data_IF_608942652337
#
_entry.id   IF_608942652337
#
_cell.length_a   1.000
_cell.length_b   1.000
_cell.length_c   1.000
_cell.angle_alpha   90.00
_cell.angle_beta   90.00
_cell.angle_gamma   90.00
#
_symmetry.space_group_name_H-M   'P 1'
#
loop_
_entity.id
_entity.type
_entity.pdbx_description
1 polymer ?
#
# COMPACT_ATOMS: atom_id res chain seq x y z
N UNK A 1 3.51 -24.18 0.41
CA UNK A 1 3.39 -22.50 0.96
C UNK A 1 2.27 -22.61 0.30
N UNK A 2 2.17 -22.10 -1.25
CA UNK A 2 1.01 -21.22 -2.20
C UNK A 2 -0.04 -21.84 -1.60
N UNK A 3 -0.30 -23.25 -1.60
CA UNK A 3 -2.00 -23.88 -1.38
C UNK A 3 -2.62 -22.76 0.17
N UNK A 4 -1.17 -22.69 1.04
CA UNK A 4 -1.61 -22.53 2.35
C UNK A 4 -1.71 -21.13 2.46
N UNK A 5 -1.41 -20.42 1.77
CA UNK A 5 -1.24 -18.86 1.38
C UNK A 5 -2.58 -18.72 0.66
N UNK A 6 -3.28 -19.31 -0.41
CA UNK A 6 -4.23 -18.82 -0.83
C UNK A 6 -5.73 -19.00 -0.22
N UNK A 7 -5.71 -20.34 0.91
CA UNK A 7 -6.61 -20.72 1.78
C UNK A 7 -6.50 -19.83 2.93
N UNK A 8 -5.61 -18.72 3.32
CA UNK A 8 -5.10 -18.11 4.30
C UNK A 8 -6.04 -16.85 3.83
N UNK A 9 -6.05 -16.37 2.57
CA UNK A 9 -6.09 -15.14 1.44
C UNK A 9 -7.70 -15.18 1.46
N UNK A 10 -8.10 -16.76 1.19
CA UNK A 10 -9.89 -17.27 1.25
C UNK A 10 -10.47 -16.50 2.23
N UNK A 11 -9.61 -17.24 3.77
CA UNK A 11 -9.98 -17.17 5.05
C UNK A 11 -10.70 -15.53 5.12
N UNK A 12 -9.59 -14.71 5.25
CA UNK A 12 -9.42 -13.24 5.16
C UNK A 12 -10.61 -12.72 4.67
N UNK A 13 -10.91 -13.02 2.74
CA UNK A 13 -12.15 -12.56 2.32
C UNK A 13 -13.38 -12.86 3.07
N UNK A 14 -13.61 -13.63 3.35
CA UNK A 14 -14.75 -14.84 3.77
C UNK A 14 -15.34 -14.21 5.29
N UNK A 15 -13.98 -14.14 6.10
CA UNK A 15 -14.58 -13.42 7.79
C UNK A 15 -14.89 -11.81 7.37
N UNK A 16 -14.10 -11.26 6.50
CA UNK A 16 -14.66 -9.42 6.21
C UNK A 16 -15.52 -8.95 5.41
N UNK A 17 -16.41 -10.00 4.73
CA UNK A 17 -17.54 -10.21 3.79
C UNK A 17 -18.50 -10.63 4.85
N UNK A 18 -18.58 -11.91 5.60
CA UNK A 18 -19.47 -12.11 6.27
C UNK A 18 -19.26 -11.97 7.51
N UNK A 19 -19.50 -11.14 8.55
CA UNK A 19 -19.15 -11.42 10.28
C UNK A 19 -19.99 -11.92 11.32
N UNK A 20 -21.28 -12.59 10.51
CA UNK A 20 -21.90 -14.10 11.30
C UNK A 20 -21.94 -14.68 10.85
N UNK A 21 -20.61 -14.90 10.02
CA UNK A 21 -20.30 -16.46 9.83
C UNK A 21 -19.62 -17.49 10.89
N UNK A 22 -20.64 -18.77 11.25
CA UNK A 22 -19.51 -19.67 12.11
C UNK A 22 -18.26 -20.04 12.12
N UNK A 23 -17.90 -20.62 12.51
CA UNK A 23 -16.81 -21.12 12.23
C UNK A 23 -16.76 -22.42 12.07
N UNK A 24 -17.71 -23.11 11.87
CA UNK A 24 -18.18 -24.50 10.89
C UNK A 24 -18.85 -23.72 9.14
N UNK A 25 -19.10 -23.25 8.93
CA UNK A 25 -19.38 -22.06 7.37
C UNK A 25 -17.97 -21.73 7.52
N UNK A 26 -17.17 -21.46 7.66
CA UNK A 26 -15.86 -21.01 7.24
C UNK A 26 -15.20 -21.95 7.27
N UNK A 27 -15.20 -23.40 8.09
CA UNK A 27 -14.51 -24.43 7.76
C UNK A 27 -15.23 -25.55 6.79
N UNK A 28 -16.21 -25.37 6.30
CA UNK A 28 -17.08 -25.83 4.71
C UNK A 28 -17.11 -25.08 3.88
N UNK A 29 -16.68 -23.66 3.59
CA UNK A 29 -15.68 -22.89 2.35
C UNK A 29 -14.34 -23.50 2.33
N UNK A 30 -13.66 -23.63 3.43
CA UNK A 30 -12.12 -23.89 2.84
C UNK A 30 -11.68 -25.13 2.84
N UNK A 31 -12.42 -26.22 3.84
CA UNK A 31 -12.02 -27.67 3.55
C UNK A 31 -13.60 -28.32 3.99
N UNK A 32 -14.61 -28.48 2.99
CA UNK A 32 -15.81 -29.39 3.05
C UNK A 32 -15.80 -30.45 3.36
N UNK A 33 -14.80 -31.50 3.31
CA UNK A 33 -14.63 -32.66 3.62
C UNK A 33 -14.54 -32.68 5.18
N UNK A 34 -13.76 -31.76 5.42
CA UNK A 34 -13.23 -31.56 7.59
C UNK A 34 -14.48 -31.09 7.76
N UNK A 35 -14.95 -30.41 7.02
CA UNK A 35 -16.44 -29.34 7.97
C UNK A 35 -17.70 -30.55 8.15
N UNK A 36 -17.82 -31.37 6.81
CA UNK A 36 -18.37 -32.46 7.03
C UNK A 36 -18.73 -33.42 8.40
N UNK A 37 -17.56 -33.81 8.29
CA UNK A 37 -17.00 -34.48 10.09
C UNK A 37 -17.11 -34.06 11.03
N UNK A 38 -16.59 -32.69 10.79
CA UNK A 38 -16.94 -31.19 12.57
C UNK A 38 -18.48 -31.41 12.45
N UNK A 39 -19.04 -30.98 11.41
CA UNK A 39 -20.56 -31.07 11.97
C UNK A 39 -21.32 -32.14 12.47
N UNK A 40 -20.63 -33.62 12.26
CA UNK A 40 -21.34 -34.69 12.70
C UNK A 40 -20.52 -34.78 14.47
N UNK A 41 -20.09 -34.03 14.88
CA UNK A 41 -19.44 -34.54 16.12
C UNK A 41 -20.06 -33.06 16.97
N UNK A 42 -20.39 -31.96 16.40
CA UNK A 42 -20.09 -30.50 16.91
C UNK A 42 -21.54 -30.32 18.01
N UNK A 43 -22.62 -31.28 17.86
CA UNK A 43 -23.48 -31.28 18.86
C UNK A 43 -23.08 -32.28 19.79
N UNK A 44 -22.44 -32.94 19.98
CA UNK A 44 -22.15 -34.27 21.26
C UNK A 44 -21.72 -33.56 21.71
N UNK A 45 -22.01 -34.17 22.85
CA UNK A 45 -21.14 -33.31 24.84
C UNK A 45 -19.51 -34.37 24.70
N UNK A 46 -19.00 -33.74 23.75
CA UNK A 46 -17.73 -34.38 23.74
C UNK A 46 -16.83 -33.08 24.01
N UNK A 47 -15.30 -33.25 24.44
CA UNK A 47 -14.21 -32.46 24.89
C UNK A 47 -13.90 -31.89 23.13
N UNK A 48 -13.32 -30.52 23.15
CA UNK A 48 -12.81 -29.69 21.69
C UNK A 48 -11.77 -30.46 21.36
N UNK A 49 -10.87 -31.63 22.32
CA UNK A 49 -9.89 -33.07 22.25
C UNK A 49 -10.43 -34.02 21.35
N UNK A 50 -11.04 -34.39 22.52
CA UNK A 50 -12.33 -35.64 21.33
C UNK A 50 -12.86 -35.35 20.60
N UNK A 51 -13.52 -34.14 19.67
CA UNK A 51 -13.97 -33.90 18.80
C UNK A 51 -12.87 -33.76 17.58
N UNK A 52 -11.45 -33.30 18.09
CA UNK A 52 -10.41 -33.24 17.14
C UNK A 52 -9.95 -34.35 16.62
N UNK A 53 -10.04 -35.20 17.90
CA UNK A 53 -9.81 -36.93 17.75
C UNK A 53 -10.51 -37.94 17.04
N UNK A 54 -11.91 -37.72 17.05
CA UNK A 54 -12.90 -38.54 16.11
C UNK A 54 -12.85 -37.94 14.76
N UNK A 55 -12.77 -36.87 14.27
CA UNK A 55 -12.74 -36.45 13.31
C UNK A 55 -11.67 -36.76 12.42
N UNK A 56 -10.06 -36.11 12.95
CA UNK A 56 -8.94 -36.92 12.51
C UNK A 56 -8.61 -37.98 12.40
N UNK A 57 -9.26 -39.18 13.50
CA UNK A 57 -8.82 -40.30 13.07
C UNK A 57 -8.63 -41.06 12.03
N UNK A 58 -9.71 -41.00 11.40
CA UNK A 58 -9.76 -41.34 9.63
C UNK A 58 -9.16 -40.74 8.92
N UNK A 59 -9.02 -39.37 8.88
CA UNK A 59 -8.38 -38.93 7.85
C UNK A 59 -6.75 -39.02 7.87
N UNK A 60 -6.33 -39.15 9.35
CA UNK A 60 -4.62 -39.32 9.19
C UNK A 60 -4.25 -40.99 9.29
N UNK A 61 -5.23 -41.83 8.90
CA UNK A 61 -5.06 -43.33 8.79
C UNK A 61 -4.72 -43.84 7.11
N UNK A 62 -3.39 -44.66 7.09
CA UNK A 62 -3.22 -44.90 5.91
C UNK A 62 -3.97 -46.56 6.19
N UNK A 63 -4.21 -46.82 5.16
CA UNK A 63 -4.65 -48.25 4.53
C UNK A 63 -3.17 -48.73 4.35
N UNK A 64 -2.53 -49.75 4.46
CA UNK A 64 -1.47 -50.28 4.65
C UNK A 64 -0.74 -49.94 3.62
N UNK A 65 0.52 -49.05 4.23
CA UNK A 65 2.57 -48.89 4.23
C UNK A 65 2.79 -48.44 4.81
N UNK A 66 3.55 -49.26 5.17
CA UNK A 66 5.01 -49.64 6.45
C UNK A 66 5.56 -48.13 6.76
N UNK A 67 4.97 -46.69 5.84
CA UNK A 67 6.00 -45.59 6.83
C UNK A 67 5.16 -44.96 7.16
N UNK A 68 5.52 -44.38 8.94
CA UNK A 68 4.24 -43.61 9.55
C UNK A 68 4.46 -42.22 9.27
N UNK A 69 3.62 -41.50 8.34
CA UNK A 69 3.14 -40.00 8.33
C UNK A 69 2.43 -39.62 9.22
N UNK A 70 3.64 -38.68 9.83
CA UNK A 70 3.36 -37.54 11.11
C UNK A 70 2.29 -37.74 12.07
N UNK A 71 3.25 -38.60 12.89
CA UNK A 71 2.96 -38.32 14.69
C UNK A 71 3.96 -36.84 14.61
N UNK A 72 4.78 -36.23 14.03
CA UNK A 72 5.29 -35.30 13.80
C UNK A 72 4.29 -33.81 14.08
N UNK A 73 3.25 -34.20 13.11
CA UNK A 73 2.50 -32.49 13.03
C UNK A 73 1.68 -33.01 14.20
N UNK A 74 0.63 -33.83 14.58
CA UNK A 74 -0.41 -33.52 15.37
C UNK A 74 0.38 -33.38 16.90
N UNK A 75 1.30 -33.61 17.33
CA UNK A 75 1.58 -33.57 18.73
C UNK A 75 2.15 -31.93 18.62
N UNK A 76 3.07 -31.09 17.62
CA UNK A 76 3.42 -29.87 17.82
C UNK A 76 2.61 -28.95 17.59
N UNK A 77 1.04 -29.45 16.35
CA UNK A 77 0.47 -28.57 16.65
C UNK A 77 -0.49 -28.96 17.90
N UNK A 78 -1.13 -29.72 18.78
CA UNK A 78 -1.48 -29.80 19.78
C UNK A 78 -0.90 -28.80 20.81
N UNK A 79 0.71 -28.49 20.67
CA UNK A 79 1.91 -27.90 21.20
C UNK A 79 1.68 -26.46 21.26
N UNK A 80 0.72 -25.57 20.07
CA UNK A 80 0.78 -24.68 19.89
C UNK A 80 -0.68 -24.29 19.73
N UNK A 81 -1.15 -25.14 20.03
CA UNK A 81 -2.95 -25.09 20.34
C UNK A 81 -2.99 -24.96 22.20
N UNK A 82 -2.01 -25.16 22.94
CA UNK A 82 -1.66 -25.13 24.15
C UNK A 82 -2.59 -26.54 25.11
N UNK A 83 -2.40 -27.58 24.35
CA UNK A 83 -3.22 -28.88 25.52
C UNK A 83 -1.99 -29.62 25.79
N UNK A 84 -2.72 -30.07 27.03
CA UNK A 84 -0.82 -30.39 28.17
C UNK A 84 -0.11 -31.60 27.47
N UNK A 85 1.34 -31.67 27.10
CA UNK A 85 1.60 -32.87 26.61
C UNK A 85 2.74 -33.56 27.35
N UNK A 86 2.76 -32.83 29.06
CA UNK A 86 4.28 -33.29 29.70
C UNK A 86 4.40 -34.72 29.86
N UNK A 87 3.86 -35.55 29.27
CA UNK A 87 4.51 -37.10 29.03
C UNK A 87 5.53 -37.36 28.00
N UNK A 88 5.38 -36.52 26.95
CA UNK A 88 6.15 -37.38 26.05
C UNK A 88 7.25 -36.28 25.15
N UNK A 89 8.53 -36.80 25.41
CA UNK A 89 9.32 -36.62 24.64
C UNK A 89 11.15 -36.49 25.00
N UNK A 90 12.14 -36.40 25.38
CA UNK A 90 13.20 -36.03 25.34
C UNK A 90 14.03 -36.54 23.78
N UNK A 91 15.03 -35.89 23.36
CA UNK A 91 15.48 -36.10 22.23
C UNK A 91 15.96 -34.86 20.81
N UNK A 92 17.02 -35.08 20.52
CA UNK A 92 17.74 -33.54 20.24
C UNK A 92 17.72 -32.85 19.27
N UNK A 93 17.22 -33.29 17.40
CA UNK A 93 17.22 -32.53 16.83
C UNK A 93 16.03 -31.37 16.28
N UNK A 94 15.95 -30.88 17.15
CA UNK A 94 14.74 -29.84 16.98
C UNK A 94 14.68 -28.26 16.97
N UNK A 95 16.37 -27.47 17.10
CA UNK A 95 16.22 -26.67 17.77
C UNK A 95 16.39 -25.80 16.58
N UNK A 96 16.60 -25.58 15.53
CA UNK A 96 16.51 -24.73 14.03
C UNK A 96 14.67 -24.44 13.88
N UNK A 97 14.25 -26.02 13.28
CA UNK A 97 13.05 -25.75 13.38
C UNK A 97 12.42 -24.80 14.12
N UNK A 98 12.65 -25.05 15.66
CA UNK A 98 12.14 -24.81 16.33
C UNK A 98 12.14 -22.67 15.89
N UNK A 99 13.34 -22.61 16.20
CA UNK A 99 13.41 -21.29 16.35
C UNK A 99 12.96 -20.38 14.86
N UNK A 100 12.85 -20.91 13.67
CA UNK A 100 11.90 -20.53 12.67
C UNK A 100 10.56 -20.37 12.80
N UNK A 101 9.93 -21.40 13.51
CA UNK A 101 8.91 -20.93 13.89
C UNK A 101 8.36 -20.50 14.56
N UNK A 102 9.75 -20.29 15.87
CA UNK A 102 9.04 -19.49 16.78
C UNK A 102 9.13 -17.65 16.28
N UNK A 103 9.76 -17.84 15.34
CA UNK A 103 10.29 -16.06 14.53
C UNK A 103 8.72 -16.15 13.57
N UNK A 104 8.61 -16.75 12.70
CA UNK A 104 7.28 -17.39 12.39
C UNK A 104 5.89 -17.14 13.29
N UNK A 105 6.07 -17.27 14.25
CA UNK A 105 4.51 -17.30 15.15
C UNK A 105 4.72 -15.93 16.12
N UNK A 106 6.14 -14.84 15.85
CA UNK A 106 6.05 -13.73 16.59
C UNK A 106 5.37 -12.85 15.88
N UNK A 107 5.67 -13.01 14.52
CA UNK A 107 5.17 -12.29 13.11
C UNK A 107 3.66 -12.08 13.24
N UNK A 108 3.37 -13.67 13.20
CA UNK A 108 1.41 -14.00 12.60
C UNK A 108 0.92 -13.09 14.21
N UNK A 109 1.69 -13.44 15.37
CA UNK A 109 1.24 -12.82 16.80
C UNK A 109 1.01 -11.51 16.82
N UNK A 110 2.15 -10.82 16.49
CA UNK A 110 2.09 -9.26 16.30
C UNK A 110 1.32 -8.86 14.54
N UNK A 111 1.15 -9.77 13.31
CA UNK A 111 0.39 -9.10 12.63
C UNK A 111 -1.31 -9.05 13.45
N UNK A 112 -1.77 -10.12 13.67
CA UNK A 112 -3.48 -10.31 14.11
C UNK A 112 -3.19 -9.27 15.43
N UNK A 113 -2.31 -9.13 16.51
CA UNK A 113 -2.54 -7.92 17.31
C UNK A 113 -2.53 -6.79 16.25
N UNK A 114 -1.88 -6.40 15.46
CA UNK A 114 -1.87 -5.06 14.51
C UNK A 114 -3.20 -5.16 13.74
N UNK A 115 -3.97 -6.42 13.33
CA UNK A 115 -5.37 -6.22 12.94
C UNK A 115 -6.13 -6.51 13.34
N UNK A 116 -6.12 -6.70 15.03
CA UNK A 116 -7.32 -6.34 15.82
C UNK A 116 -7.39 -5.08 16.61
N UNK A 117 -6.24 -4.55 16.75
CA UNK A 117 -6.21 -3.22 17.05
C UNK A 117 -5.84 -1.96 15.81
N UNK A 118 -6.24 -2.80 14.75
CA UNK A 118 -6.40 -1.99 13.29
C UNK A 118 -8.02 -1.92 13.49
N UNK A 119 -8.91 -2.84 13.64
CA UNK A 119 -9.79 -3.12 13.70
C UNK A 119 -11.14 -2.40 15.09
N UNK A 120 -10.16 -2.46 16.18
CA UNK A 120 -10.59 -1.67 16.92
C UNK A 120 -10.33 0.24 16.99
N UNK A 121 -9.85 0.52 15.84
CA UNK A 121 -9.76 1.64 15.92
C UNK A 121 -8.34 2.50 16.75
N UNK A 122 -7.62 1.37 17.73
CA UNK A 122 -7.04 2.33 18.93
C UNK A 122 -5.43 2.53 18.51
N UNK A 123 -5.16 2.04 17.25
CA UNK A 123 -3.66 3.11 16.89
C UNK A 123 -3.46 3.01 15.56
N UNK A 124 -4.21 3.94 14.82
CA UNK A 124 -3.69 4.54 14.10
C UNK A 124 -3.22 6.10 14.63
N UNK A 125 -1.90 6.12 15.00
CA UNK A 125 -1.29 7.05 15.43
C UNK A 125 -0.93 8.02 13.84
N UNK A 126 -1.90 8.80 13.45
CA UNK A 126 -1.88 9.95 12.18
C UNK A 126 -0.93 11.10 12.91
N UNK A 127 0.20 10.49 13.36
CA UNK A 127 0.63 12.23 14.16
C UNK A 127 1.43 12.63 13.06
N UNK A 128 0.86 13.73 12.72
CA UNK A 128 1.65 14.87 11.87
C UNK A 128 2.54 15.53 12.81
N UNK A 129 3.46 15.83 12.61
CA UNK A 129 4.80 16.62 13.44
C UNK A 129 5.45 17.34 12.05
N UNK A 130 4.97 18.42 12.23
CA UNK A 130 5.74 19.67 11.97
C UNK A 130 6.39 20.02 11.94
N UNK A 131 7.83 19.91 12.01
CA UNK A 131 9.20 20.20 12.68
C UNK A 131 9.71 21.74 12.34
N UNK A 132 8.74 22.43 11.61
CA UNK A 132 8.77 24.12 11.37
C UNK A 132 8.55 24.78 12.66
N UNK A 133 7.78 24.10 13.32
CA UNK A 133 8.11 24.95 14.93
C UNK A 133 8.60 24.03 16.04
N UNK A 134 9.42 23.35 16.16
CA UNK A 134 10.26 22.55 16.70
C UNK A 134 11.99 22.82 16.80
N UNK A 135 12.74 22.93 18.13
CA UNK A 135 13.96 23.31 17.48
C UNK A 135 14.46 22.18 17.24
N UNK A 136 15.87 22.19 16.78
CA UNK A 136 16.61 21.27 16.65
C UNK A 136 17.00 19.97 17.48
N UNK A 137 17.09 20.39 18.41
CA UNK A 137 17.35 19.66 19.38
C UNK A 137 16.19 18.16 19.68
N UNK A 138 14.91 19.12 19.99
CA UNK A 138 13.73 18.51 20.24
C UNK A 138 13.38 17.64 18.88
N UNK A 139 13.69 17.93 17.65
CA UNK A 139 13.22 17.31 16.35
C UNK A 139 14.20 15.84 16.36
N UNK A 140 15.13 16.04 16.44
CA UNK A 140 16.51 15.07 16.72
C UNK A 140 16.16 14.05 18.07
N UNK A 141 15.57 14.61 19.40
CA UNK A 141 14.68 13.60 19.93
C UNK A 141 13.97 12.75 19.29
N UNK A 142 12.89 13.15 19.26
CA UNK A 142 11.44 13.08 18.76
C UNK A 142 11.73 11.63 17.39
N UNK A 143 12.85 12.06 15.94
CA UNK A 143 13.20 11.19 15.68
C UNK A 143 13.79 10.04 16.27
N UNK A 144 14.99 10.32 17.06
CA UNK A 144 15.60 8.82 17.75
C UNK A 144 14.56 7.88 18.64
N UNK A 145 13.40 8.93 19.27
CA UNK A 145 12.44 8.00 20.04
C UNK A 145 11.54 7.30 18.54
N UNK A 146 11.24 8.33 18.03
CA UNK A 146 10.26 7.37 17.00
C UNK A 146 10.96 6.05 16.16
N UNK A 147 11.96 6.59 15.56
CA UNK A 147 12.64 5.50 14.83
C UNK A 147 13.19 4.46 15.77
N UNK A 148 13.70 4.39 17.19
CA UNK A 148 13.77 3.50 18.21
C UNK A 148 12.87 2.81 18.49
N UNK A 149 11.35 3.01 18.53
CA UNK A 149 10.12 2.43 18.97
C UNK A 149 9.46 1.42 18.22
N UNK A 150 9.32 0.23 18.95
CA UNK A 150 9.33 -1.13 17.92
C UNK A 150 6.92 -0.65 17.58
N UNK A 151 6.34 0.12 18.02
CA UNK A 151 5.02 0.46 18.15
C UNK A 151 4.76 0.82 16.26
N UNK A 152 4.01 -0.02 15.90
CA UNK A 152 3.63 -0.12 14.53
C UNK A 152 2.61 1.19 13.86
N UNK A 153 3.10 1.48 12.72
CA UNK A 153 2.89 3.10 12.58
C UNK A 153 2.13 2.45 11.02
N UNK A 154 0.96 3.10 10.48
CA UNK A 154 0.29 2.85 9.19
C UNK A 154 0.45 4.21 8.58
N UNK A 155 0.63 5.47 9.32
CA UNK A 155 1.08 6.60 8.51
C UNK A 155 2.22 7.70 8.95
N UNK A 156 3.53 7.86 8.50
CA UNK A 156 4.41 8.55 9.13
C UNK A 156 4.24 9.94 8.35
N UNK A 157 4.17 11.01 8.95
CA UNK A 157 3.71 12.22 8.55
C UNK A 157 5.14 13.35 9.34
N UNK A 158 6.34 13.71 8.63
CA UNK A 158 7.36 14.22 8.68
C UNK A 158 7.14 15.43 7.66
N UNK A 159 6.74 16.73 8.31
CA UNK A 159 6.78 18.15 7.57
C UNK A 159 8.15 19.09 8.07
N UNK A 160 8.28 19.41 6.73
CA UNK A 160 9.44 20.29 7.01
C UNK A 160 10.96 20.00 7.61
N UNK A 161 11.15 18.21 7.92
CA UNK A 161 12.39 17.88 8.59
C UNK A 161 13.90 18.18 8.48
N UNK A 162 14.24 18.91 9.11
CA UNK A 162 16.03 18.95 8.87
C UNK A 162 16.99 18.05 8.75
N UNK A 163 16.36 17.31 9.62
CA UNK A 163 17.41 15.75 10.11
C UNK A 163 16.98 14.35 9.63
N UNK A 164 15.42 13.99 9.45
CA UNK A 164 15.25 12.83 8.65
C UNK A 164 15.89 12.24 7.77
N UNK A 165 16.91 11.24 7.91
CA UNK A 165 18.13 11.13 6.90
C UNK A 165 17.45 9.12 6.61
N UNK A 166 18.67 8.76 5.87
CA UNK A 166 18.36 7.17 5.31
C UNK A 166 18.60 6.02 6.60
N UNK A 167 19.41 7.12 7.78
CA UNK A 167 20.19 5.35 8.65
C UNK A 167 18.76 5.67 9.93
N UNK A 168 17.48 6.55 9.95
CA UNK A 168 16.22 6.09 10.16
C UNK A 168 15.61 5.42 9.96
N UNK A 169 15.23 5.29 8.70
CA UNK A 169 14.53 4.26 8.47
C UNK A 169 15.67 2.96 7.99
N UNK A 170 17.06 2.75 8.25
CA UNK A 170 17.98 1.71 8.55
C UNK A 170 17.86 1.14 9.91
N UNK A 171 17.26 1.88 11.33
CA UNK A 171 16.91 1.36 12.04
C UNK A 171 16.54 -0.26 12.60
N UNK A 172 16.78 -0.94 13.54
CA UNK A 172 16.02 -2.85 13.51
C UNK A 172 14.27 -2.27 13.72
N UNK A 173 14.41 -1.44 14.58
CA UNK A 173 12.90 -0.80 14.99
C UNK A 173 12.05 -0.56 14.06
N UNK A 174 12.64 0.27 13.30
CA UNK A 174 11.94 0.63 11.92
C UNK A 174 11.68 -0.81 10.82
N UNK A 175 12.62 -1.49 10.53
CA UNK A 175 12.86 -2.62 9.71
C UNK A 175 11.83 -3.91 10.45
N UNK A 176 11.41 -4.13 11.84
CA UNK A 176 10.57 -4.72 11.99
C UNK A 176 8.85 -4.14 12.22
N UNK A 177 8.60 -3.62 11.80
CA UNK A 177 7.58 -2.80 11.95
C UNK A 177 7.27 -2.14 9.97
N UNK A 178 8.04 -2.01 9.55
CA UNK A 178 8.20 -1.30 7.98
C UNK A 178 6.57 -2.39 7.22
N UNK A 179 6.00 -3.36 7.62
CA UNK A 179 5.43 -3.60 6.56
C UNK A 179 3.78 -3.22 6.98
N UNK A 180 3.80 -2.60 8.19
CA UNK A 180 2.44 -1.72 8.77
C UNK A 180 2.47 -0.20 7.99
N UNK A 181 3.49 0.32 7.14
CA UNK A 181 3.29 1.22 6.67
C UNK A 181 3.28 1.17 5.13
N UNK A 182 1.86 2.25 5.28
CA UNK A 182 1.09 2.56 4.13
C UNK A 182 1.05 3.57 3.36
N UNK A 183 1.20 4.69 4.46
CA UNK A 183 1.50 6.38 4.00
C UNK A 183 2.39 7.08 4.52
N UNK A 184 3.38 7.70 3.73
CA UNK A 184 4.41 8.28 3.97
C UNK A 184 4.08 9.72 3.58
N UNK A 185 4.66 10.52 4.16
CA UNK A 185 4.32 12.19 3.79
C UNK A 185 5.43 12.79 4.64
N UNK A 186 6.35 13.15 3.76
CA UNK A 186 7.74 13.66 4.08
C UNK A 186 8.05 14.79 3.39
N UNK A 187 6.75 16.34 2.89
CA UNK A 187 6.47 17.01 2.36
C UNK A 187 7.69 17.91 3.09
N UNK A 188 8.76 18.74 2.08
CA UNK A 188 9.66 20.04 2.95
C UNK A 188 10.70 19.14 3.26
N UNK A 189 11.34 17.78 4.08
CA UNK A 189 12.21 17.50 4.51
C UNK A 189 13.59 17.60 3.67
N UNK A 190 14.20 18.65 4.33
CA UNK A 190 15.29 18.92 3.87
C UNK A 190 16.52 17.89 3.61
N UNK A 191 16.57 17.28 4.45
CA UNK A 191 18.03 16.47 5.04
C UNK A 191 17.58 14.76 4.12
N UNK A 192 16.22 14.37 3.31
CA UNK A 192 15.81 13.29 2.78
C UNK A 192 16.01 13.67 1.18
N UNK A 193 17.03 12.45 1.11
CA UNK A 193 17.55 12.75 -0.31
C UNK A 193 17.50 11.12 -0.82
N UNK A 194 17.71 10.88 -2.20
CA UNK A 194 17.97 9.89 -3.02
C UNK A 194 18.23 8.52 -2.03
N UNK A 195 18.83 8.65 -1.32
CA UNK A 195 19.62 7.97 -0.69
C UNK A 195 18.40 7.21 0.96
N UNK A 196 18.10 8.03 1.06
CA UNK A 196 16.66 8.14 2.08
C UNK A 196 15.96 7.33 1.37
N UNK A 197 15.67 7.70 0.48
CA UNK A 197 14.45 7.32 -0.62
C UNK A 197 14.41 5.91 -0.94
N UNK A 198 16.12 5.14 -1.30
CA UNK A 198 16.15 4.01 -1.52
C UNK A 198 16.18 3.36 0.10
N UNK A 199 16.39 3.89 0.74
CA UNK A 199 16.37 3.25 2.61
C UNK A 199 14.86 2.73 2.71
N UNK A 200 13.85 3.70 2.23
CA UNK A 200 12.50 3.64 2.56
C UNK A 200 11.41 2.96 1.75
N UNK A 201 12.11 3.12 0.24
CA UNK A 201 11.69 1.85 -0.69
C UNK A 201 12.25 0.56 -0.34
N UNK A 202 13.44 0.11 0.12
CA UNK A 202 13.71 -0.89 0.07
C UNK A 202 13.17 -1.48 1.73
N UNK A 203 12.88 -0.41 2.43
CA UNK A 203 12.29 -1.12 3.87
C UNK A 203 10.49 -1.32 3.41
N UNK A 204 9.92 -0.67 3.27
CA UNK A 204 8.07 -0.33 3.23
C UNK A 204 7.61 -0.49 1.27
N UNK A 205 8.30 -0.64 0.29
CA UNK A 205 7.93 -0.78 -0.73
C UNK A 205 6.85 -1.65 -1.02
N UNK A 206 6.44 -2.65 -0.29
CA UNK A 206 5.45 -3.82 -0.61
C UNK A 206 4.31 -3.07 -0.50
N UNK A 207 4.54 -2.44 0.84
CA UNK A 207 3.06 -2.34 1.69
C UNK A 207 2.67 -0.71 1.43
N UNK A 208 3.40 0.07 1.10
CA UNK A 208 2.97 1.35 0.85
C UNK A 208 2.06 2.08 -0.03
N UNK A 209 1.42 2.97 0.22
CA UNK A 209 0.18 2.78 -0.73
C UNK A 209 0.41 4.39 -1.35
N UNK A 210 1.03 5.40 -0.11
CA UNK A 210 0.55 7.06 -0.48
C UNK A 210 2.14 7.44 -0.33
N UNK A 211 3.04 8.05 -1.10
CA UNK A 211 3.92 9.10 -0.86
C UNK A 211 4.22 10.56 -1.25
N UNK A 212 3.89 11.33 -0.38
CA UNK A 212 4.54 12.50 -0.69
C UNK A 212 5.73 12.66 -0.54
N UNK A 213 6.55 13.51 -0.99
CA UNK A 213 8.16 13.58 -1.39
C UNK A 213 8.56 15.35 -0.81
N UNK A 214 9.41 15.60 -0.88
CA UNK A 214 10.45 16.59 -0.64
C UNK A 214 10.96 16.97 -2.30
N UNK A 215 11.14 18.25 -2.28
CA UNK A 215 11.56 18.80 -3.78
C UNK A 215 12.86 18.57 -4.50
N UNK A 216 13.67 17.80 -3.03
CA UNK A 216 15.21 17.63 -3.48
C UNK A 216 15.16 15.85 -3.81
N UNK A 217 13.60 15.27 -4.38
CA UNK A 217 13.98 13.87 -4.75
C UNK A 217 13.91 13.68 -6.28
N UNK A 218 15.20 13.16 -6.70
CA UNK A 218 15.80 12.95 -8.53
C UNK A 218 14.66 11.17 -8.60
N UNK A 219 13.22 11.84 -8.58
CA UNK A 219 12.59 10.56 -9.29
C UNK A 219 12.68 9.16 -10.52
N UNK A 220 13.38 9.47 -11.07
CA UNK A 220 13.78 9.27 -12.50
C UNK A 220 14.46 8.09 -12.56
N UNK A 221 15.51 7.73 -11.43
CA UNK A 221 16.37 6.62 -11.67
C UNK A 221 15.79 5.59 -10.27
N UNK A 222 14.90 5.71 -9.25
CA UNK A 222 14.17 4.76 -8.33
C UNK A 222 13.38 4.32 -8.40
N UNK A 223 11.92 5.16 -9.12
CA UNK A 223 10.44 4.48 -9.30
C UNK A 223 10.46 3.95 -10.69
N UNK A 224 11.26 3.27 -11.50
CA UNK A 224 11.03 2.47 -12.86
C UNK A 224 10.62 1.64 -12.26
N UNK A 225 10.31 0.93 -11.60
CA UNK A 225 10.01 -0.12 -10.91
C UNK A 225 9.06 -0.50 -9.79
N UNK A 226 8.29 0.64 -9.43
CA UNK A 226 7.40 0.64 -8.17
C UNK A 226 6.04 0.69 -8.58
N UNK A 227 5.75 -0.73 -8.69
CA UNK A 227 4.54 -1.77 -9.13
C UNK A 227 3.36 -1.09 -7.98
N UNK A 228 3.30 -0.72 -6.67
CA UNK A 228 3.06 -0.40 -5.92
C UNK A 228 2.54 0.95 -5.13
N UNK A 229 2.76 2.21 -5.94
CA UNK A 229 2.28 3.58 -5.11
C UNK A 229 1.17 3.38 -5.96
N UNK A 230 0.18 3.95 -5.00
CA UNK A 230 -1.28 4.03 -6.13
C UNK A 230 -0.98 5.98 -5.92
N UNK A 231 -0.80 6.32 -5.01
CA UNK A 231 -0.82 7.84 -5.18
C UNK A 231 1.27 8.72 -4.85
N UNK A 232 1.42 9.51 -5.86
CA UNK A 232 2.59 10.21 -5.62
C UNK A 232 2.47 11.54 -5.36
N UNK A 233 3.21 12.32 -4.69
CA UNK A 233 2.68 13.80 -4.82
C UNK A 233 4.04 14.92 -4.25
N UNK A 234 4.25 16.06 -4.52
CA UNK A 234 5.21 16.92 -3.93
C UNK A 234 6.21 16.68 -4.49
N UNK A 235 6.14 16.40 -5.94
CA UNK A 235 7.62 16.00 -6.51
C UNK A 235 8.37 16.83 -7.31
N UNK A 236 9.05 17.74 -7.11
CA UNK A 236 9.67 18.32 -8.10
C UNK A 236 10.85 18.18 -8.11
N UNK A 237 10.84 17.61 -10.10
CA UNK A 237 11.93 17.02 -10.75
C UNK A 237 12.71 17.64 -10.70
N UNK A 238 14.55 16.89 -10.47
CA UNK A 238 15.87 17.74 -10.81
C UNK A 238 15.84 18.14 -12.49
N UNK A 239 16.89 18.94 -12.74
CA UNK A 239 16.77 19.26 -14.45
C UNK A 239 16.70 18.30 -15.51
N UNK A 240 16.70 17.06 -15.28
CA UNK A 240 15.86 15.79 -15.76
C UNK A 240 14.68 16.39 -16.06
N UNK A 241 14.88 16.54 -17.87
CA UNK A 241 13.44 17.10 -18.45
C UNK A 241 12.52 16.10 -19.08
N UNK A 242 12.70 14.71 -18.18
CA UNK A 242 11.83 13.47 -18.72
C UNK A 242 11.48 13.17 -17.42
N UNK A 243 10.44 12.42 -16.94
CA UNK A 243 9.73 11.65 -15.95
C UNK A 243 9.29 10.30 -17.07
N UNK A 244 9.84 9.11 -16.48
CA UNK A 244 9.12 7.73 -16.46
C UNK A 244 8.65 7.01 -15.77
N UNK A 245 7.56 6.60 -15.11
CA UNK A 245 6.96 6.41 -14.19
C UNK A 245 6.30 4.67 -14.81
N UNK A 246 6.79 4.04 -14.58
CA UNK A 246 5.96 2.42 -14.96
C UNK A 246 5.61 1.66 -12.97
N UNK A 247 4.35 2.46 -13.17
CA UNK A 247 3.21 2.13 -11.88
C UNK A 247 2.07 2.09 -12.05
N UNK A 248 2.07 0.41 -12.42
CA UNK A 248 0.46 0.20 -12.71
C UNK A 248 -0.75 0.76 -12.05
N UNK A 249 -0.49 0.72 -10.59
CA UNK A 249 -1.43 0.99 -9.21
C UNK A 249 -1.55 2.36 -9.39
N UNK A 250 -0.90 3.38 -10.08
CA UNK A 250 -0.73 4.44 -9.75
C UNK A 250 -2.38 5.22 -10.38
N UNK A 251 -2.78 5.57 -9.27
CA UNK A 251 -4.54 6.03 -9.19
C UNK A 251 -4.73 7.96 -9.54
N UNK A 252 -3.05 8.42 -8.48
CA UNK A 252 -2.95 10.00 -8.56
C UNK A 252 -1.69 10.50 -8.51
N UNK A 253 -1.47 11.49 -9.25
CA UNK A 253 -0.05 12.07 -9.48
C UNK A 253 -0.03 13.52 -9.62
N UNK A 254 0.45 14.18 -8.56
CA UNK A 254 0.81 15.55 -8.33
C UNK A 254 2.17 15.84 -8.19
N UNK A 255 2.54 16.76 -9.39
CA UNK A 255 3.70 17.19 -9.81
C UNK A 255 3.70 18.39 -9.75
N UNK A 256 3.06 19.26 -8.72
CA UNK A 256 3.11 21.37 -8.84
C UNK A 256 5.00 21.89 -9.14
N UNK A 257 5.04 22.65 -10.01
CA UNK A 257 6.04 23.36 -10.19
C UNK A 257 7.20 22.87 -10.61
N UNK A 258 7.06 21.93 -11.51
CA UNK A 258 8.15 21.73 -12.49
C UNK A 258 8.25 21.95 -14.07
N UNK A 259 8.47 23.66 -13.47
CA UNK A 259 9.21 24.48 -15.09
C UNK A 259 10.11 23.46 -15.70
N UNK A 260 11.08 22.13 -15.90
CA UNK A 260 11.95 22.17 -16.42
C UNK A 260 11.73 20.84 -16.79
N UNK A 261 10.36 20.23 -16.41
CA UNK A 261 9.86 19.26 -17.25
C UNK A 261 9.09 19.20 -18.64
N UNK A 262 10.20 18.43 -19.40
CA UNK A 262 9.48 18.40 -21.12
C UNK A 262 8.85 16.92 -21.09
N UNK A 263 8.81 16.31 -20.85
CA UNK A 263 8.42 15.03 -21.10
C UNK A 263 8.04 14.01 -19.59
N UNK A 264 6.47 13.31 -19.79
CA UNK A 264 5.81 12.69 -18.72
C UNK A 264 5.41 11.56 -19.70
N UNK A 265 5.83 10.40 -19.51
CA UNK A 265 5.65 9.41 -19.25
C UNK A 265 5.09 8.61 -18.66
N UNK A 266 3.84 7.88 -18.66
CA UNK A 266 2.91 7.12 -17.27
C UNK A 266 2.57 6.14 -18.13
N UNK A 267 2.94 4.86 -17.35
CA UNK A 267 2.85 3.62 -17.92
C UNK A 267 1.71 2.68 -16.32
N UNK A 268 0.38 3.60 -16.46
CA UNK A 268 -0.88 3.45 -15.64
C UNK A 268 -1.84 3.30 -16.22
N UNK A 269 -2.56 1.95 -15.87
CA UNK A 269 -3.95 2.31 -16.91
C UNK A 269 -5.13 2.85 -15.64
N UNK A 270 -4.64 3.00 -14.45
CA UNK A 270 -5.88 3.37 -13.46
C UNK A 270 -5.61 4.81 -12.72
N UNK A 271 -4.50 5.15 -13.75
CA UNK A 271 -4.67 7.15 -13.01
C UNK A 271 -6.24 7.94 -12.87
N UNK A 272 -6.36 7.82 -11.58
CA UNK A 272 -8.02 8.69 -12.04
C UNK A 272 -7.34 10.70 -11.85
N UNK A 273 -6.44 10.70 -10.99
CA UNK A 273 -6.57 12.58 -10.97
C UNK A 273 -4.93 12.70 -10.86
N UNK A 274 -4.63 13.76 -12.40
CA UNK A 274 -3.41 14.50 -12.25
C UNK A 274 -3.54 16.13 -12.28
N UNK A 275 -2.15 16.22 -11.42
CA UNK A 275 -2.22 17.99 -10.55
C UNK A 275 -0.81 18.00 -11.49
N UNK A 276 -0.53 19.10 -12.33
CA UNK A 276 0.40 19.34 -12.91
C UNK A 276 0.55 20.77 -13.28
N UNK A 277 0.28 21.50 -12.24
CA UNK A 277 0.31 23.19 -11.76
C UNK A 277 1.67 23.62 -11.90
N UNK A 278 1.60 25.02 -12.81
CA UNK A 278 2.46 25.91 -12.85
C UNK A 278 3.70 24.89 -14.24
N UNK A 279 3.84 24.33 -15.00
CA UNK A 279 4.70 23.40 -15.31
C UNK A 279 4.64 23.90 -16.66
N UNK A 280 5.33 25.03 -17.11
CA UNK A 280 5.99 25.49 -18.17
C UNK A 280 6.38 25.06 -19.37
N UNK A 281 7.02 23.75 -18.75
CA UNK A 281 7.64 22.89 -19.28
C UNK A 281 7.41 21.82 -20.51
N UNK A 282 6.20 21.38 -19.88
CA UNK A 282 5.56 20.10 -20.62
C UNK A 282 5.43 20.06 -22.32
N UNK A 283 5.28 19.91 -22.69
CA UNK A 283 5.01 20.06 -24.36
C UNK A 283 3.44 19.05 -24.29
N UNK A 284 2.48 19.58 -25.41
CA UNK A 284 1.46 19.19 -25.92
C UNK A 284 0.88 17.58 -26.00
N UNK A 285 2.11 16.97 -26.50
CA UNK A 285 2.17 15.88 -26.76
C UNK A 285 2.15 14.90 -25.77
N UNK A 286 3.08 15.03 -24.31
CA UNK A 286 2.96 14.17 -23.65
C UNK A 286 1.25 14.38 -22.52
N UNK A 287 1.06 15.41 -22.69
CA UNK A 287 -0.26 16.10 -22.04
C UNK A 287 -1.85 14.97 -22.90
N UNK A 288 -1.67 15.59 -24.08
CA UNK A 288 -3.00 14.36 -24.97
C UNK A 288 -2.15 12.65 -24.63
N UNK A 289 -1.11 12.32 -24.27
CA UNK A 289 -0.87 10.86 -23.86
C UNK A 289 -1.35 10.75 -22.24
N UNK A 290 -1.47 10.87 -21.92
CA UNK A 290 -1.73 11.41 -20.19
C UNK A 290 -3.67 11.54 -20.64
N UNK A 291 -4.35 12.31 -21.48
CA UNK A 291 -5.56 12.26 -21.75
C UNK A 291 -6.30 11.14 -23.14
N UNK A 292 -5.51 10.38 -22.94
CA UNK A 292 -5.74 8.64 -23.64
C UNK A 292 -5.99 7.78 -22.44
N UNK A 293 -5.79 8.39 -20.97
CA UNK A 293 -6.31 7.19 -19.99
C UNK A 293 -7.53 6.95 -19.60
N UNK A 294 -8.55 5.39 -19.51
CA UNK A 294 -9.24 5.00 -19.84
C UNK A 294 -10.09 5.77 -17.92
N UNK A 295 -9.66 5.71 -17.29
CA UNK A 295 -9.70 6.07 -15.91
C UNK A 295 -9.89 7.15 -15.27
N UNK A 296 -9.43 8.41 -16.33
CA UNK A 296 -8.65 9.31 -16.03
C UNK A 296 -10.33 10.29 -15.66
N UNK A 297 -10.31 11.32 -14.39
CA UNK A 297 -11.52 11.63 -14.22
C UNK A 297 -11.21 13.25 -13.88
N UNK A 298 -9.97 13.63 -13.33
CA UNK A 298 -9.71 14.63 -12.91
C UNK A 298 -8.18 15.49 -13.65
N UNK A 299 -7.81 16.45 -14.12
CA UNK A 299 -6.97 17.33 -14.70
C UNK A 299 -6.97 18.25 -14.35
N UNK A 300 -5.22 19.04 -13.70
CA UNK A 300 -5.17 20.09 -13.44
C UNK A 300 -4.26 20.88 -13.89
N UNK A 301 -3.97 22.01 -14.71
CA UNK A 301 -3.05 22.36 -15.69
C UNK A 301 -3.22 23.88 -15.33
N UNK A 302 -3.22 24.33 -14.22
CA UNK A 302 -3.29 25.66 -14.05
C UNK A 302 -1.65 26.08 -14.16
N UNK A 303 -1.99 27.30 -14.66
CA UNK A 303 -0.66 28.25 -14.52
C UNK A 303 0.55 27.39 -15.75
N UNK A 304 0.25 26.57 -16.81
CA UNK A 304 0.83 25.87 -17.59
C UNK A 304 0.15 26.40 -18.45
N UNK A 305 1.58 27.16 -19.50
CA UNK A 305 1.57 28.10 -20.28
C UNK A 305 2.17 28.04 -21.39
N UNK A 306 2.83 26.47 -21.99
CA UNK A 306 3.22 25.88 -22.74
C UNK A 306 2.16 24.65 -23.65
N UNK A 307 1.03 25.03 -23.00
CA UNK A 307 -0.09 24.01 -23.59
C UNK A 307 -0.94 24.56 -24.13
N UNK A 308 -0.36 24.27 -25.80
CA UNK A 308 -1.24 24.77 -26.90
C UNK A 308 -2.69 24.00 -26.60
N UNK A 309 -3.87 24.70 -26.43
CA UNK A 309 -5.24 24.11 -26.16
C UNK A 309 -5.69 23.27 -27.31
N UNK A 310 -5.33 22.99 -28.89
CA UNK A 310 -5.59 22.28 -29.78
C UNK A 310 -6.18 20.42 -29.57
N UNK A 311 -5.64 20.38 -28.13
CA UNK A 311 -5.81 19.03 -27.99
C UNK A 311 -7.33 18.68 -27.37
N UNK A 312 -8.04 19.99 -26.54
CA UNK A 312 -9.24 19.49 -26.22
C UNK A 312 -10.31 19.02 -27.14
N UNK A 313 -10.02 19.41 -27.81
CA UNK A 313 -11.32 18.71 -29.43
C UNK A 313 -10.96 16.87 -29.39
N UNK A 314 -9.43 16.37 -29.63
CA UNK A 314 -9.21 14.94 -29.48
C UNK A 314 -9.68 14.33 -28.33
N UNK A 315 -9.61 15.13 -27.36
CA UNK A 315 -10.48 14.18 -26.01
C UNK A 315 -11.95 13.47 -25.36
N UNK A 316 -11.80 12.40 -26.38
CA UNK A 316 -13.29 11.59 -26.33
C UNK A 316 -13.50 11.31 -24.76
N UNK A 317 -12.83 11.58 -23.35
CA UNK A 317 -12.75 10.91 -22.29
C UNK A 317 -13.85 11.77 -21.42
N UNK A 318 -14.64 10.58 -20.31
CA UNK A 318 -15.27 11.29 -19.45
C UNK A 318 -15.11 12.12 -18.19
N UNK A 319 -13.76 13.08 -18.53
CA UNK A 319 -13.47 13.28 -17.32
C UNK A 319 -14.79 14.32 -16.67
N UNK A 320 -14.89 14.53 -15.51
CA UNK A 320 -15.48 14.69 -14.90
C UNK A 320 -14.87 16.33 -13.47
N UNK A 321 -13.61 16.41 -14.17
CA UNK A 321 -13.02 17.91 -13.91
C UNK A 321 -11.89 18.31 -14.81
N UNK A 322 -12.18 19.27 -15.20
CA UNK A 322 -11.03 19.98 -16.06
C UNK A 322 -10.26 21.45 -15.30
N UNK A 323 -9.71 21.76 -15.11
CA UNK A 323 -9.09 22.72 -14.59
C UNK A 323 -7.72 23.39 -15.70
N UNK A 324 -8.30 24.52 -16.43
CA UNK A 324 -6.96 25.46 -17.28
C UNK A 324 -6.88 26.81 -16.58
N UNK A 325 -7.36 27.39 -15.65
CA UNK A 325 -7.52 28.53 -15.00
C UNK A 325 -5.96 29.05 -15.08
N UNK A 326 -5.82 29.86 -15.54
CA UNK A 326 -4.58 30.89 -15.52
C UNK A 326 -3.56 30.53 -16.89
N UNK A 327 -4.03 29.51 -17.50
CA UNK A 327 -3.31 29.62 -19.01
C UNK A 327 -3.75 29.95 -20.44
N UNK A 328 -3.28 31.37 -21.20
CA UNK A 328 -3.07 31.38 -22.53
C UNK A 328 -3.79 30.48 -23.10
N UNK A 329 -5.18 30.43 -23.51
CA UNK A 329 -6.14 30.05 -24.50
C UNK A 329 -6.56 30.41 -25.68
N UNK A 330 -5.71 30.24 -26.74
CA UNK A 330 -5.57 31.22 -27.84
C UNK A 330 -7.45 30.72 -28.16
N UNK A 331 -8.01 31.32 -29.48
CA UNK A 331 -9.40 31.25 -29.98
C UNK A 331 -9.67 29.91 -30.43
N UNK A 332 -8.80 28.98 -30.51
CA UNK A 332 -9.12 27.59 -30.91
C UNK A 332 -8.74 26.86 -29.88
N UNK A 333 -8.58 27.58 -28.99
CA UNK A 333 -8.60 26.18 -27.13
C UNK A 333 -10.14 27.03 -27.04
N UNK A 334 -10.44 27.98 -27.22
CA UNK A 334 -11.46 28.56 -26.58
C UNK A 334 -12.80 27.92 -27.06
N UNK A 335 -12.62 27.70 -28.62
CA UNK A 335 -13.87 27.32 -29.26
C UNK A 335 -13.81 25.72 -29.06
N UNK A 336 -12.80 25.04 -28.44
CA UNK A 336 -12.54 23.73 -27.97
C UNK A 336 -13.66 23.32 -26.21
N UNK A 337 -13.20 24.14 -25.78
CA UNK A 337 -13.85 24.41 -24.79
C UNK A 337 -15.19 24.46 -24.88
N UNK A 338 -15.87 25.06 -25.54
CA UNK A 338 -16.75 25.73 -25.84
C UNK A 338 -18.23 24.64 -26.32
N UNK A 339 -17.17 24.23 -27.64
CA UNK A 339 -18.40 22.71 -27.72
C UNK A 339 -18.00 21.57 -26.78
N UNK A 340 -16.97 21.55 -25.97
CA UNK A 340 -17.42 20.33 -25.21
C UNK A 340 -18.18 20.62 -23.81
N UNK A 341 -18.10 21.91 -23.14
CA UNK A 341 -18.85 22.28 -22.25
C UNK A 341 -20.72 22.26 -23.02
N UNK A 342 -20.52 22.75 -24.12
CA UNK A 342 -21.98 22.30 -24.91
C UNK A 342 -22.62 20.77 -24.78
N UNK A 343 -21.83 20.22 -25.41
CA UNK A 343 -21.95 18.59 -25.76
C UNK A 343 -22.28 17.93 -24.31
N UNK A 344 -21.70 18.37 -23.34
CA UNK A 344 -21.51 17.63 -21.89
C UNK A 344 -22.84 18.72 -21.35
N UNK A 345 -23.75 18.46 -20.49
CA UNK A 345 -25.04 18.94 -20.06
C UNK A 345 -24.15 18.79 -18.10
N UNK A 346 -23.25 19.15 -17.90
CA UNK A 346 -22.79 19.98 -16.53
C UNK A 346 -22.14 20.92 -16.98
N UNK A 347 -22.32 22.40 -16.80
CA UNK A 347 -21.59 23.75 -17.17
C UNK A 347 -20.46 24.09 -16.24
N UNK A 348 -20.80 22.83 -14.96
CA UNK A 348 -20.16 23.27 -13.66
C UNK A 348 -18.37 22.60 -14.19
N UNK A 349 -18.03 21.81 -14.77
CA UNK A 349 -17.15 20.73 -15.11
C UNK A 349 -15.48 21.71 -15.58
N UNK A 350 -15.43 22.41 -16.64
CA UNK A 350 -14.36 23.26 -16.86
C UNK A 350 -14.59 24.51 -16.43
N UNK A 351 -13.53 24.56 -15.78
CA UNK A 351 -12.88 26.30 -15.05
C UNK A 351 -11.77 26.67 -16.27
N UNK A 352 -12.09 27.73 -16.87
CA UNK A 352 -11.49 27.90 -17.31
C UNK A 352 -11.31 29.93 -17.38
N UNK A 353 -10.02 30.94 -17.11
CA UNK A 353 -10.26 32.22 -17.03
C UNK A 353 -9.83 32.86 -18.77
N UNK A 354 -10.66 32.69 -19.44
CA UNK A 354 -10.15 33.98 -20.36
C UNK A 354 -10.03 35.29 -20.37
N UNK A 355 -8.65 35.65 -20.25
CA UNK A 355 -8.07 36.80 -20.63
C UNK A 355 -7.94 37.69 -21.72
#
# INVERSE_FOLDING_TARGET
>A
MENLYCKAHRLQKEVLQNPQLTHIELLRKLEPYVAKSYGQVLNQRLTLKDRFCTVTNDLYRRRNTSVPISSINTKEMLRILKVDIYPFIADHNRQHALERFQVLRRNIQAENEALVRRLHGEWVLNKRWDMSIQTPEVEKKLLKDLFSDELPHTSLEFINSRYLTREHFNTLAFQGRRHHLTSVDLHGAQAFNNSGFKALHKACGIALEYLSCCPQLTLVANVKKSSWIKSAASLKVTPSQEIQLHAPLLERLDLPDCPILRHLQLDTARLIEVILTNDSGLNTLDIALLLIQPSLKQVDLRGCDSVSPAWIHAIHLPLSSLDLSFQYIGDEGAKGCCKRSQSQQNSHLIRSAVK
#
